data_IF_699689052261
#
_entry.id   IF_699689052261
#
_cell.length_a   1.000
_cell.length_b   1.000
_cell.length_c   1.000
_cell.angle_alpha   90.00
_cell.angle_beta   90.00
_cell.angle_gamma   90.00
#
_symmetry.space_group_name_H-M   'P 1'
#
loop_
_entity.id
_entity.type
_entity.pdbx_description
1 polymer ?
#
# COMPACT_ATOMS: atom_id res chain seq x y z
N UNK A 1 -7.24 -14.85 12.35
CA UNK A 1 -7.76 -13.54 12.14
C UNK A 1 -8.43 -13.27 10.60
N UNK A 2 -9.27 -12.74 10.12
CA UNK A 2 -10.19 -12.64 9.25
C UNK A 2 -9.37 -11.64 8.36
N UNK A 3 -9.24 -12.52 7.24
CA UNK A 3 -8.13 -11.48 5.65
C UNK A 3 -8.36 -10.15 5.06
N UNK A 4 -10.17 -10.58 5.90
CA UNK A 4 -10.56 -8.98 4.95
C UNK A 4 -10.27 -7.84 6.26
N UNK A 5 -10.15 -8.29 7.59
CA UNK A 5 -9.79 -7.19 8.75
C UNK A 5 -8.42 -7.02 8.25
N UNK A 6 -7.60 -7.74 8.13
CA UNK A 6 -6.08 -7.36 8.05
C UNK A 6 -5.98 -6.44 6.05
N UNK A 7 -6.71 -7.06 5.23
CA UNK A 7 -7.15 -6.26 4.46
C UNK A 7 -7.48 -4.79 4.44
N UNK A 8 -8.51 -4.33 5.25
CA UNK A 8 -8.62 -3.21 5.75
C UNK A 8 -8.01 -2.69 6.05
N UNK A 9 -7.05 -2.94 7.46
CA UNK A 9 -6.34 -2.25 7.93
C UNK A 9 -4.82 -2.22 7.27
N UNK A 10 -4.71 -2.74 5.90
CA UNK A 10 -3.62 -2.38 5.19
C UNK A 10 -4.03 -1.32 4.06
N UNK A 11 -5.66 -1.35 3.68
CA UNK A 11 -5.72 -0.24 3.32
C UNK A 11 -5.59 1.34 3.76
N UNK A 12 -6.09 1.48 5.16
CA UNK A 12 -6.51 2.48 6.03
C UNK A 12 -4.54 2.98 6.42
N UNK A 13 -4.04 2.18 6.20
CA UNK A 13 -2.75 2.64 6.79
C UNK A 13 -1.99 3.27 5.35
N UNK A 14 -2.08 2.83 4.34
CA UNK A 14 -1.90 3.33 3.04
C UNK A 14 -2.54 4.60 2.71
N UNK A 15 -3.86 4.59 2.97
CA UNK A 15 -4.80 5.94 2.63
C UNK A 15 -4.31 7.29 3.91
N UNK A 16 -4.09 6.77 4.98
CA UNK A 16 -3.18 7.63 6.19
C UNK A 16 -1.95 8.47 5.97
N UNK A 17 -0.97 7.56 5.35
CA UNK A 17 0.21 8.26 4.45
C UNK A 17 0.03 9.11 2.93
N UNK A 18 -1.00 9.27 2.06
CA UNK A 18 -1.48 9.56 1.55
C UNK A 18 -1.97 10.95 1.76
N UNK A 19 -3.08 10.93 2.97
CA UNK A 19 -3.46 11.99 3.57
C UNK A 19 -2.61 12.69 3.98
N UNK A 20 -1.68 12.17 4.75
CA UNK A 20 -0.36 13.44 5.19
C UNK A 20 0.42 13.84 3.77
N UNK A 21 0.65 13.13 3.20
CA UNK A 21 1.76 14.15 1.68
C UNK A 21 0.18 14.59 1.57
N UNK A 22 -1.12 14.65 1.16
CA UNK A 22 -2.15 15.56 0.59
C UNK A 22 -2.23 17.05 1.48
N UNK A 23 -1.61 17.03 2.84
CA UNK A 23 -1.59 17.94 3.57
C UNK A 23 -0.47 18.62 3.72
N UNK A 24 0.73 18.16 3.13
CA UNK A 24 2.12 18.56 2.98
C UNK A 24 2.37 19.25 1.28
N UNK A 25 1.65 18.34 0.73
CA UNK A 25 1.94 19.23 -1.06
C UNK A 25 0.73 20.32 -1.01
N UNK A 26 -0.40 20.65 -0.29
CA UNK A 26 -1.46 21.36 -0.82
C UNK A 26 -1.67 22.27 0.20
N UNK A 27 -0.74 21.69 1.62
CA UNK A 27 -0.78 23.00 3.27
C UNK A 27 -2.16 23.25 3.39
N UNK A 28 -3.04 22.27 3.15
CA UNK A 28 -4.77 22.18 3.40
C UNK A 28 -4.75 20.75 3.81
N UNK A 29 -6.43 20.78 4.69
CA UNK A 29 -6.97 19.40 4.58
C UNK A 29 -8.07 19.27 4.00
N UNK A 30 -8.36 20.40 2.92
CA UNK A 30 -9.79 20.47 2.17
C UNK A 30 -9.49 19.63 1.16
N UNK A 31 -9.81 18.55 1.12
CA UNK A 31 -9.35 17.63 0.18
C UNK A 31 -10.21 17.07 -0.52
N UNK A 32 -10.17 17.65 -1.94
CA UNK A 32 -10.61 17.64 -3.09
C UNK A 32 -10.35 16.25 -4.23
N UNK A 33 -10.86 15.48 -4.61
CA UNK A 33 -10.65 14.15 -5.25
C UNK A 33 -9.58 14.62 -6.49
N UNK A 34 -10.38 15.79 -7.06
CA UNK A 34 -9.01 16.21 -8.40
C UNK A 34 -7.75 16.47 -7.38
N UNK A 35 -7.58 17.21 -6.99
CA UNK A 35 -6.17 17.42 -5.82
C UNK A 35 -5.42 16.46 -5.36
N UNK A 36 -6.34 15.40 -5.24
CA UNK A 36 -5.51 14.22 -4.81
C UNK A 36 -5.04 13.20 -5.48
N UNK A 37 -5.99 13.48 -6.61
CA UNK A 37 -5.73 12.41 -8.16
C UNK A 37 -4.05 13.09 -8.77
N UNK A 38 -4.28 14.64 -8.81
CA UNK A 38 -3.26 14.87 -9.21
C UNK A 38 -1.99 14.78 -8.57
N UNK A 39 -2.27 15.01 -7.44
CA UNK A 39 -1.15 14.73 -6.11
C UNK A 39 -0.62 13.43 -6.39
N UNK A 40 -1.28 12.32 -6.41
CA UNK A 40 -1.41 10.77 -6.30
C UNK A 40 -0.52 10.23 -7.82
N UNK A 41 -0.49 11.03 -8.79
CA UNK A 41 0.22 10.82 -9.96
C UNK A 41 1.74 11.31 -9.87
N UNK A 42 2.11 11.61 -8.58
CA UNK A 42 3.31 12.69 -9.33
C UNK A 42 4.10 11.79 -8.13
N UNK A 43 3.54 10.98 -7.10
CA UNK A 43 3.92 10.58 -5.91
C UNK A 43 4.67 9.14 -5.60
N UNK A 44 6.27 8.63 -5.31
CA UNK A 44 6.85 7.63 -5.31
C UNK A 44 7.37 7.96 -3.67
N UNK A 45 7.35 6.36 -3.61
CA UNK A 45 7.92 5.84 -1.74
C UNK A 45 7.22 6.00 -1.13
N UNK A 46 5.72 5.91 -1.19
CA UNK A 46 5.09 5.69 -0.12
C UNK A 46 5.35 4.31 0.80
N UNK A 47 5.14 4.74 2.17
CA UNK A 47 5.84 3.55 3.14
C UNK A 47 4.90 3.04 3.96
N UNK A 48 4.31 2.05 4.40
CA UNK A 48 3.58 1.78 5.59
C UNK A 48 4.46 0.62 6.62
N UNK A 49 5.67 0.54 6.35
CA UNK A 49 5.99 -0.73 6.54
C UNK A 49 5.28 -1.96 6.73
N UNK A 50 4.27 -1.80 6.65
CA UNK A 50 3.65 -3.62 6.62
C UNK A 50 2.98 -4.05 5.03
N UNK A 51 3.39 -2.67 4.01
CA UNK A 51 2.43 -2.65 2.42
C UNK A 51 4.12 -2.84 1.68
N UNK A 52 4.72 -3.58 -0.22
CA UNK A 52 5.45 -2.92 -0.43
C UNK A 52 5.27 -1.66 -0.50
N UNK A 53 6.39 -0.97 -0.83
CA UNK A 53 6.77 0.93 -1.06
C UNK A 53 5.63 1.09 -1.99
N UNK A 54 4.92 2.08 -2.38
CA UNK A 54 3.89 2.77 -3.20
C UNK A 54 4.30 3.69 -4.12
N UNK A 55 4.43 3.60 -5.55
CA UNK A 55 4.68 4.27 -6.08
C UNK A 55 3.58 4.80 -7.35
N UNK A 56 3.03 5.96 -7.84
CA UNK A 56 1.85 5.87 -8.25
C UNK A 56 2.21 6.98 -9.41
N UNK A 57 1.72 6.81 -10.82
CA UNK A 57 1.86 7.66 -12.01
C UNK A 57 0.71 7.36 -12.80
N UNK A 58 0.59 8.14 -13.68
CA UNK A 58 -0.47 8.27 -15.16
C UNK A 58 -0.37 6.66 -15.36
N UNK A 59 0.81 5.97 -15.34
CA UNK A 59 0.54 4.77 -16.43
C UNK A 59 0.90 3.69 -15.69
N UNK A 60 0.81 3.60 -14.38
CA UNK A 60 0.26 3.07 -12.99
C UNK A 60 -0.34 3.34 -11.77
N UNK A 61 -1.60 2.72 -11.72
CA UNK A 61 -2.10 2.71 -10.80
C UNK A 61 -1.63 1.63 -9.44
N UNK A 62 -1.87 0.73 -9.57
CA UNK A 62 -1.49 -0.56 -8.73
C UNK A 62 -0.54 -0.16 -7.61
N UNK A 63 0.74 1.03 -8.21
CA UNK A 63 1.76 1.33 -6.97
C UNK A 63 2.38 0.21 -6.75
N UNK A 64 2.58 -0.81 -6.81
CA UNK A 64 3.14 -1.51 -6.19
C UNK A 64 3.49 -3.38 -7.47
N UNK A 65 4.68 -3.84 -7.62
CA UNK A 65 4.90 -5.12 -8.24
C UNK A 65 5.44 -6.01 -7.45
N UNK A 66 4.96 -5.87 -6.11
CA UNK A 66 5.97 -6.87 -4.82
C UNK A 66 4.67 -7.38 -3.94
N UNK A 67 4.86 -8.30 -3.89
CA UNK A 67 4.06 -9.56 -2.92
C UNK A 67 4.50 -10.03 -1.84
N UNK A 68 3.63 -10.54 -0.92
CA UNK A 68 4.82 -11.06 0.32
C UNK A 68 3.94 -12.87 -0.09
N UNK A 69 4.98 -13.47 0.32
CA UNK A 69 4.80 -14.95 -0.39
C UNK A 69 5.06 -15.85 1.13
N UNK A 70 3.45 -16.35 1.31
CA UNK A 70 3.46 -17.09 2.28
C UNK A 70 3.27 -18.76 1.74
N UNK A 71 4.11 -19.42 2.52
CA UNK A 71 4.02 -21.13 3.08
C UNK A 71 3.30 -21.57 3.21
N UNK A 72 2.52 -22.59 3.35
CA UNK A 72 1.48 -23.06 3.88
C UNK A 72 1.64 -24.53 4.91
N UNK A 73 1.90 -24.39 6.34
CA UNK A 73 2.18 -25.75 6.41
C UNK A 73 1.37 -26.31 7.33
N UNK A 74 0.64 -27.30 6.65
CA UNK A 74 -0.66 -27.67 6.51
C UNK A 74 -0.53 -28.73 7.93
N UNK A 75 0.84 -29.16 8.54
CA UNK A 75 0.76 -30.17 9.86
C UNK A 75 0.51 -29.18 10.73
N UNK A 76 0.82 -27.90 11.01
CA UNK A 76 0.81 -27.07 12.05
C UNK A 76 -0.67 -26.63 11.81
N UNK A 77 -0.88 -26.52 10.47
CA UNK A 77 -2.60 -25.79 10.62
C UNK A 77 -2.23 -24.44 10.26
N UNK A 78 -0.55 -23.48 9.53
CA UNK A 78 -0.12 -22.25 10.12
C UNK A 78 0.21 -21.81 8.58
N UNK A 79 0.63 -20.11 8.61
CA UNK A 79 1.06 -20.35 7.27
C UNK A 79 2.51 -19.52 7.37
N UNK A 80 3.69 -20.04 6.84
CA UNK A 80 5.33 -19.03 6.89
C UNK A 80 5.61 -18.37 6.13
N UNK A 81 6.06 -17.43 6.73
CA UNK A 81 6.53 -15.93 5.41
C UNK A 81 7.63 -16.51 4.67
N UNK A 82 7.49 -17.09 3.41
CA UNK A 82 9.00 -17.20 3.02
C UNK A 82 9.44 -16.37 2.05
N UNK A 83 8.88 -14.81 1.75
CA UNK A 83 9.86 -13.77 1.26
C UNK A 83 8.26 -12.96 1.74
N UNK A 84 8.96 -11.64 1.73
CA UNK A 84 8.31 -10.05 1.93
C UNK A 84 8.87 -9.48 0.47
N UNK A 85 7.74 -9.07 0.31
CA UNK A 85 8.31 -7.73 -0.97
C UNK A 85 8.94 -8.88 -2.20
N UNK A 86 8.63 -10.23 -2.39
CA UNK A 86 9.28 -11.00 -3.27
C UNK A 86 9.06 -10.12 -4.84
N UNK A 87 9.62 -10.56 -5.94
CA UNK A 87 9.21 -9.82 -7.43
C UNK A 87 10.08 -10.56 -8.29
N UNK A 88 9.41 -10.43 -9.54
CA UNK A 88 9.93 -11.59 -10.66
C UNK A 88 9.05 -12.51 -11.10
N UNK A 89 7.87 -12.41 -10.78
CA UNK A 89 6.75 -13.65 -11.12
C UNK A 89 6.21 -13.32 -12.67
#
# INVERSE_FOLDING_TARGET
TDDLALALWGLASVEHEMFKRYEQVYKSTDLTREDFVKMLQTQTGISTKSNPQLSYSPADHFGARQVHVLQADCAAGEHKTLATFASGF
#
